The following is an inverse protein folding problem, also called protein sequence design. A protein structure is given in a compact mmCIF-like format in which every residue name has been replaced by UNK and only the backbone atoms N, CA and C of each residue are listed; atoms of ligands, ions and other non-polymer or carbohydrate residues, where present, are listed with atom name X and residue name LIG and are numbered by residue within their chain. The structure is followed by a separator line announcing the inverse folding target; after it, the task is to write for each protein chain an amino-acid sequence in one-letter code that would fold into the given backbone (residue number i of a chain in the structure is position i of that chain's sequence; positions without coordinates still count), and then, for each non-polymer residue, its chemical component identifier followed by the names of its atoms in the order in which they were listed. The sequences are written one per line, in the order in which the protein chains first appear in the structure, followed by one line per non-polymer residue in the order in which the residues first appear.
data_IF_723165204295
#
_entry.id   IF_723165204295
#
_cell.length_a   1.000
_cell.length_b   1.000
_cell.length_c   1.000
_cell.angle_alpha   90.00
_cell.angle_beta   90.00
_cell.angle_gamma   90.00
#
_symmetry.space_group_name_H-M   'P 1'
#
loop_
_entity.id
_entity.type
_entity.pdbx_description
1 polymer ?
#
# COMPACT_ATOMS: atom_id res chain seq x y z
N UNK A 1 26.01 8.50 6.89
CA UNK A 1 25.30 7.21 6.60
C UNK A 1 24.68 6.57 7.27
N UNK A 2 23.66 6.05 7.78
CA UNK A 2 23.37 5.15 8.37
C UNK A 2 22.85 3.89 8.29
N UNK A 3 23.48 2.39 8.23
CA UNK A 3 22.98 1.21 7.58
C UNK A 3 21.58 1.34 7.92
N UNK A 4 20.82 0.60 7.71
CA UNK A 4 19.43 0.35 8.26
C UNK A 4 19.48 -1.00 8.15
N UNK A 5 19.34 -1.77 9.46
CA UNK A 5 19.37 -3.34 9.44
C UNK A 5 17.97 -3.96 8.82
N UNK A 6 17.88 -4.61 8.36
CA UNK A 6 16.84 -4.94 7.84
C UNK A 6 16.15 -6.31 8.39
N UNK A 7 15.13 -6.85 9.09
CA UNK A 7 14.96 -8.48 9.00
C UNK A 7 15.08 -9.17 7.68
N UNK A 8 15.59 -10.58 8.01
CA UNK A 8 15.35 -11.39 7.23
C UNK A 8 14.01 -11.41 6.48
N UNK A 9 12.97 -12.02 5.41
CA UNK A 9 12.58 -12.11 5.01
C UNK A 9 12.23 -13.47 4.49
N UNK A 10 11.50 -14.60 4.76
CA UNK A 10 11.24 -15.51 4.24
C UNK A 10 10.39 -16.18 3.47
N UNK A 11 10.02 -14.63 2.87
CA UNK A 11 9.14 -14.59 1.53
C UNK A 11 9.94 -14.42 0.08
N UNK A 12 10.93 -13.29 0.54
CA UNK A 12 11.88 -12.64 -0.23
C UNK A 12 13.21 -12.84 -0.41
N UNK A 13 14.14 -13.71 -0.73
CA UNK A 13 15.49 -13.71 -0.44
C UNK A 13 16.57 -12.63 -0.47
N UNK A 14 15.79 -11.35 -1.41
CA UNK A 14 16.66 -10.39 -1.41
C UNK A 14 16.08 -8.96 -0.46
N UNK A 15 14.62 -9.15 -0.52
CA UNK A 15 13.71 -7.66 0.29
C UNK A 15 13.29 -8.57 1.48
N UNK A 16 13.51 -7.07 2.00
CA UNK A 16 12.14 -7.03 3.32
C UNK A 16 10.82 -6.81 2.72
N UNK A 17 10.52 -7.58 2.00
CA UNK A 17 9.07 -7.51 1.22
C UNK A 17 8.04 -7.37 1.96
N UNK A 18 7.04 -6.06 1.75
CA UNK A 18 5.83 -5.93 2.76
C UNK A 18 6.12 -5.28 4.23
N UNK A 19 7.70 -5.14 4.56
CA UNK A 19 7.75 -5.30 6.18
C UNK A 19 7.64 -6.46 6.62
N UNK A 20 7.43 -6.64 8.02
CA UNK A 20 6.64 -7.79 8.88
C UNK A 20 5.39 -7.97 9.27
N UNK A 21 4.86 -6.73 9.68
CA UNK A 21 3.19 -6.49 9.94
C UNK A 21 2.45 -7.55 9.27
N UNK A 22 2.58 -8.26 8.61
CA UNK A 22 1.39 -9.05 7.77
C UNK A 22 1.83 -10.20 8.10
N UNK A 23 3.18 -10.86 7.91
CA UNK A 23 3.52 -11.80 8.72
C UNK A 23 3.44 -12.76 10.10
N UNK A 24 3.01 -11.34 10.75
CA UNK A 24 2.72 -11.35 12.07
C UNK A 24 1.34 -11.87 12.69
N UNK A 25 1.05 -12.27 14.02
CA UNK A 25 0.29 -12.79 14.59
C UNK A 25 -0.24 -11.52 14.93
N UNK A 26 -1.30 -10.72 14.75
CA UNK A 26 -1.98 -10.08 15.52
C UNK A 26 -3.02 -10.90 16.44
N UNK A 27 -3.16 -10.29 17.80
CA UNK A 27 -3.32 -10.33 19.05
C UNK A 27 -5.10 -9.46 18.98
N UNK A 28 -5.98 -10.35 19.23
CA UNK A 28 -7.36 -9.47 19.04
C UNK A 28 -7.26 -8.67 20.54
N UNK A 29 -8.01 -7.75 20.43
CA UNK A 29 -7.71 -6.35 21.66
C UNK A 29 -9.43 -5.95 22.14
N UNK A 30 -9.95 -5.74 20.92
CA UNK A 30 -11.33 -5.56 21.45
C UNK A 30 -12.34 -6.03 19.93
N UNK A 31 -13.72 -6.73 20.43
CA UNK A 31 -14.55 -7.15 19.32
C UNK A 31 -16.17 -6.65 19.17
N UNK A 32 -16.67 -6.02 18.55
CA UNK A 32 -18.37 -6.10 18.82
C UNK A 32 -18.93 -6.24 17.30
N UNK A 33 -20.29 -6.37 16.67
CA UNK A 33 -20.90 -6.34 15.94
C UNK A 33 -19.93 -5.51 14.78
N UNK A 34 -19.91 -4.54 15.30
CA UNK A 34 -19.42 -3.41 13.70
C UNK A 34 -17.63 -2.82 13.46
N UNK A 35 -17.05 -3.78 14.69
CA UNK A 35 -15.94 -3.07 15.47
C UNK A 35 -14.81 -4.34 15.32
N UNK A 36 -13.34 -4.46 15.03
CA UNK A 36 -12.43 -5.16 15.78
C UNK A 36 -11.23 -4.46 15.94
N UNK A 37 -10.63 -4.29 16.98
CA UNK A 37 -9.39 -3.89 17.27
C UNK A 37 -8.13 -5.17 17.39
N UNK A 38 -7.20 -5.06 16.55
CA UNK A 38 -5.86 -5.82 16.44
C UNK A 38 -4.88 -5.28 17.00
N UNK A 39 -3.97 -5.84 18.11
CA UNK A 39 -2.58 -5.26 18.37
C UNK A 39 -1.91 -5.94 17.92
N UNK A 40 -0.69 -5.58 17.64
CA UNK A 40 0.92 -6.15 17.49
C UNK A 40 1.58 -5.67 17.99
N UNK A 41 2.81 -6.44 18.70
CA UNK A 41 3.95 -6.08 19.28
C UNK A 41 5.18 -6.91 18.81
N UNK A 42 6.07 -6.14 17.93
CA UNK A 42 7.51 -6.65 17.48
C UNK A 42 8.51 -5.91 18.13
N UNK A 43 9.29 -6.88 18.38
CA UNK A 43 11.27 -6.67 18.59
C UNK A 43 11.72 -7.51 18.33
N UNK A 44 12.53 -6.98 16.89
CA UNK A 44 13.93 -7.83 16.55
C UNK A 44 15.33 -7.11 17.02
N UNK A 45 16.61 -8.29 16.75
CA UNK A 45 18.05 -8.13 17.21
C UNK A 45 18.45 -6.91 16.80
N UNK A 46 17.71 -6.70 15.37
CA UNK A 46 18.83 -5.70 14.15
C UNK A 46 18.02 -3.90 14.83
N UNK A 47 17.02 -4.18 15.71
CA UNK A 47 16.81 -2.95 16.48
C UNK A 47 15.02 -2.08 16.39
N UNK A 48 14.67 -2.95 15.06
CA UNK A 48 13.36 -2.97 14.82
C UNK A 48 12.36 -3.46 16.30
N UNK A 49 11.79 -2.42 17.12
CA UNK A 49 11.29 -2.46 18.06
C UNK A 49 9.94 -1.46 18.03
N UNK A 50 8.53 -1.61 17.77
CA UNK A 50 7.17 -1.06 17.42
C UNK A 50 6.14 -2.02 18.27
N UNK A 51 5.16 -1.32 18.55
CA UNK A 51 3.80 -1.76 18.68
C UNK A 51 2.92 -1.04 17.58
N UNK A 52 2.08 -1.60 16.95
CA UNK A 52 0.83 -1.63 15.90
C UNK A 52 -0.26 -1.78 16.78
N UNK A 53 -1.72 -1.23 15.96
CA UNK A 53 -3.09 -1.22 16.64
C UNK A 53 -3.41 -0.63 15.34
N UNK A 54 -4.58 -1.95 15.14
CA UNK A 54 -5.17 -2.01 13.46
C UNK A 54 -6.68 -1.95 13.84
N UNK A 55 -7.47 -1.00 14.03
CA UNK A 55 -9.03 -0.56 13.40
C UNK A 55 -9.95 -0.74 12.59
N UNK A 56 -10.47 -2.05 12.09
CA UNK A 56 -11.80 -1.92 11.44
C UNK A 56 -12.60 -1.76 12.12
N UNK A 57 -13.66 -0.73 11.55
CA UNK A 57 -15.01 -0.22 11.66
C UNK A 57 -15.93 -0.41 10.90
N UNK A 58 -17.08 -0.97 10.43
CA UNK A 58 -18.33 -1.04 9.43
C UNK A 58 -19.49 -0.36 10.02
N UNK A 59 -19.31 0.49 8.75
CA UNK A 59 -20.83 1.61 9.00
C UNK A 59 -21.50 1.23 7.70
N UNK A 60 -22.87 2.10 7.60
CA UNK A 60 -23.53 2.16 6.82
C UNK A 60 -23.11 3.19 4.92
N UNK A 61 -21.94 3.33 5.31
CA UNK A 61 -21.15 4.24 4.57
C UNK A 61 -20.09 3.62 4.11
N UNK A 62 -19.49 2.44 4.63
CA UNK A 62 -18.47 1.35 4.20
C UNK A 62 -17.74 0.88 5.51
N UNK A 63 -16.36 1.02 4.86
CA UNK A 63 -15.50 -0.35 5.87
C UNK A 63 -14.03 1.21 6.35
N UNK A 64 -13.90 1.38 7.43
CA UNK A 64 -12.80 1.93 8.11
C UNK A 64 -11.25 1.58 8.26
N UNK A 65 -10.22 1.62 7.86
CA UNK A 65 -9.15 0.66 8.60
C UNK A 65 -8.77 1.84 8.98
N UNK A 66 -8.07 1.86 10.00
CA UNK A 66 -7.22 3.02 11.10
C UNK A 66 -6.14 2.03 11.26
N UNK A 67 -4.65 2.22 11.00
CA UNK A 67 -3.46 1.69 11.70
C UNK A 67 -2.44 2.96 12.24
N UNK A 68 -2.37 2.18 13.59
CA UNK A 68 -1.35 3.30 14.32
C UNK A 68 -0.63 2.11 14.48
N UNK A 69 1.03 2.97 14.00
CA UNK A 69 2.43 2.67 14.57
C UNK A 69 2.95 3.59 15.64
N UNK A 70 3.57 2.73 16.76
CA UNK A 70 4.16 3.10 17.67
C UNK A 70 5.65 2.46 17.67
N UNK A 71 6.56 3.62 17.48
CA UNK A 71 8.25 3.13 18.17
C UNK A 71 8.27 2.74 19.42
N UNK A 72 8.89 1.89 19.60
CA UNK A 72 9.29 1.92 20.86
C UNK A 72 11.01 1.51 21.59
N UNK A 73 11.06 1.28 20.61
CA UNK A 73 13.13 1.11 20.29
C UNK A 73 13.22 2.75 21.52
N UNK A 74 15.16 2.50 21.33
CA UNK A 74 15.42 3.76 22.46
C UNK A 74 16.36 4.80 20.89
N UNK A 75 16.76 3.86 19.59
CA UNK A 75 17.32 4.50 18.44
C UNK A 75 16.10 5.22 17.57
N UNK A 76 15.82 5.83 16.78
CA UNK A 76 15.33 6.57 15.83
C UNK A 76 15.56 5.64 14.97
N UNK A 77 14.35 5.35 14.27
CA UNK A 77 14.53 4.51 12.85
C UNK A 77 13.14 4.80 12.12
N UNK A 78 13.40 4.58 11.03
CA UNK A 78 12.33 4.76 9.64
C UNK A 78 11.40 3.87 9.64
N UNK A 79 10.01 4.14 9.71
CA UNK A 79 8.75 3.42 10.07
C UNK A 79 7.85 3.97 8.42
N UNK A 80 7.18 2.80 7.98
CA UNK A 80 6.45 3.70 6.80
C UNK A 80 5.16 2.28 7.31
N UNK A 81 4.14 2.22 6.74
CA UNK A 81 2.70 1.94 6.87
C UNK A 81 2.16 1.46 5.37
N UNK A 82 1.49 0.82 5.02
CA UNK A 82 0.64 0.83 3.91
C UNK A 82 -0.73 -0.28 4.13
N UNK A 83 -1.74 -0.13 2.79
CA UNK A 83 -2.67 -1.43 2.85
C UNK A 83 -2.56 -1.88 1.67
N UNK A 84 -2.27 -3.34 1.75
CA UNK A 84 -2.40 -3.63 0.09
C UNK A 84 -4.34 -4.51 -0.06
N UNK A 85 -5.16 -3.69 -0.62
CA UNK A 85 -6.33 -4.47 -0.82
C UNK A 85 -6.52 -4.99 -2.08
N UNK A 86 -7.07 -6.29 -1.91
CA UNK A 86 -7.25 -7.05 -3.62
C UNK A 86 -8.63 -6.40 -3.51
N UNK A 87 -9.03 -5.73 -4.91
CA UNK A 87 -10.24 -5.28 -5.48
C UNK A 87 -10.47 -6.58 -6.93
N UNK A 88 -11.47 -7.09 -7.12
CA UNK A 88 -12.26 -7.61 -7.76
C UNK A 88 -11.91 -7.00 -9.09
N UNK A 89 -11.33 -7.29 -9.96
CA UNK A 89 -11.48 -7.00 -11.36
C UNK A 89 -12.16 -7.58 -12.50
N UNK A 90 -12.86 -7.33 -13.59
CA UNK A 90 -13.70 -7.60 -14.90
C UNK A 90 -12.81 -6.76 -15.67
N UNK A 91 -13.16 -7.33 -17.06
CA UNK A 91 -12.80 -6.83 -18.40
C UNK A 91 -12.95 -5.37 -18.46
N UNK A 92 -14.48 -4.65 -17.48
CA UNK A 92 -14.92 -3.81 -18.08
C UNK A 92 -14.81 -2.85 -16.65
N UNK A 93 -13.99 -3.39 -15.93
CA UNK A 93 -13.69 -2.58 -14.54
C UNK A 93 -12.63 -1.25 -15.07
N UNK A 94 -13.50 -0.05 -14.78
CA UNK A 94 -12.68 1.14 -14.91
C UNK A 94 -11.95 1.92 -13.60
N UNK A 95 -10.76 1.99 -13.67
CA UNK A 95 -10.11 2.88 -12.46
C UNK A 95 -10.15 4.12 -12.60
N UNK A 96 -10.31 5.33 -11.73
CA UNK A 96 -9.60 6.34 -11.62
C UNK A 96 -9.08 6.84 -10.54
N UNK A 97 -7.95 7.72 -10.64
CA UNK A 97 -7.43 8.62 -9.50
C UNK A 97 -6.85 9.27 -9.94
N UNK A 98 -6.26 10.63 -9.19
CA UNK A 98 -5.36 12.09 -9.67
C UNK A 98 -3.91 11.28 -8.52
N UNK A 99 -2.69 11.65 -9.64
CA UNK A 99 -1.19 12.19 -9.18
C UNK A 99 -0.86 12.93 -9.73
N UNK A 100 0.33 12.95 -9.38
CA UNK A 100 1.38 14.15 -9.74
C UNK A 100 2.30 13.85 -10.77
N UNK A 101 2.91 12.28 -10.38
CA UNK A 101 3.58 11.65 -11.16
C UNK A 101 3.80 10.18 -10.82
N UNK A 102 5.01 9.76 -11.45
CA UNK A 102 4.57 7.82 -10.71
C UNK A 102 6.65 7.57 -10.80
N UNK A 103 6.83 6.54 -10.88
CA UNK A 103 7.92 5.98 -10.66
C UNK A 103 7.64 4.20 -11.23
N UNK A 104 8.09 4.56 -12.88
CA UNK A 104 8.43 3.17 -13.56
C UNK A 104 9.06 2.27 -12.77
N UNK A 105 8.40 0.57 -12.67
CA UNK A 105 9.15 -0.21 -12.52
C UNK A 105 10.42 -0.49 -13.32
N UNK A 106 11.33 -0.80 -12.26
CA UNK A 106 13.09 -1.24 -13.10
C UNK A 106 13.06 -2.71 -13.08
N UNK A 107 14.14 -2.90 -12.84
CA UNK A 107 14.93 -4.83 -12.73
C UNK A 107 14.76 -4.94 -10.81
N UNK A 108 13.98 -5.91 -10.92
CA UNK A 108 14.17 -6.51 -9.58
C UNK A 108 12.81 -5.86 -8.40
N UNK A 109 12.01 -5.52 -9.62
CA UNK A 109 10.96 -4.48 -9.14
C UNK A 109 11.01 -3.48 -8.26
N UNK A 110 12.47 -2.91 -8.23
CA UNK A 110 12.85 -1.69 -7.70
C UNK A 110 12.25 -0.24 -8.99
N UNK A 111 12.32 0.86 -7.87
CA UNK A 111 11.39 1.59 -8.71
C UNK A 111 12.65 2.22 -9.66
N UNK A 112 12.37 2.93 -10.62
CA UNK A 112 13.35 3.75 -11.94
C UNK A 112 13.19 5.58 -11.52
N UNK A 113 14.01 6.35 -11.48
CA UNK A 113 13.87 7.80 -11.50
C UNK A 113 12.46 7.97 -11.94
N UNK A 114 11.75 9.08 -10.80
CA UNK A 114 10.53 9.49 -10.54
C UNK A 114 10.52 10.47 -11.45
N UNK A 115 9.16 10.35 -12.45
CA UNK A 115 8.73 11.02 -13.71
C UNK A 115 7.06 11.35 -13.31
N UNK A 116 7.57 12.80 -13.97
CA UNK A 116 6.04 13.87 -14.09
C UNK A 116 5.17 13.05 -15.17
N UNK A 117 5.49 13.05 -16.06
CA UNK A 117 4.33 12.61 -17.22
C UNK A 117 4.31 11.59 -17.31
N UNK A 118 2.86 11.28 -17.15
CA UNK A 118 2.83 9.73 -17.27
C UNK A 118 2.41 9.35 -18.66
N UNK A 119 2.98 8.07 -19.16
CA UNK A 119 2.16 7.44 -20.37
C UNK A 119 0.44 7.21 -20.19
N UNK A 120 -0.18 7.43 -21.72
CA UNK A 120 -1.87 7.22 -22.05
C UNK A 120 -1.89 6.51 -20.77
N UNK A 121 -1.57 4.78 -20.91
CA UNK A 121 -2.07 3.31 -20.42
C UNK A 121 -1.62 3.54 -18.65
N UNK A 122 -1.38 4.82 -18.31
CA UNK A 122 -1.13 4.26 -16.77
C UNK A 122 -1.78 5.52 -16.28
N UNK A 123 -1.76 6.30 -16.99
CA UNK A 123 -2.89 7.76 -16.42
C UNK A 123 -3.87 7.75 -15.99
N UNK A 124 -4.60 7.37 -14.97
CA UNK A 124 -5.66 7.36 -14.10
C UNK A 124 -6.63 8.66 -14.18
N UNK A 125 -6.10 9.38 -14.29
CA UNK A 125 -6.61 11.13 -14.23
C UNK A 125 -7.98 10.46 -14.66
N UNK A 126 -8.46 10.02 -15.88
CA UNK A 126 -9.81 10.19 -16.16
C UNK A 126 -10.15 8.49 -16.05
N UNK A 127 -11.03 8.26 -16.01
CA UNK A 127 -11.88 7.04 -15.63
C UNK A 127 -11.71 6.14 -16.70
N UNK A 128 -10.44 4.99 -17.07
CA UNK A 128 -10.34 3.95 -18.05
C UNK A 128 -10.21 2.49 -17.39
N UNK A 129 -10.40 1.66 -18.26
CA UNK A 129 -10.09 0.24 -18.08
C UNK A 129 -8.26 0.22 -17.89
N UNK A 130 -7.82 -0.81 -17.06
CA UNK A 130 -6.54 -1.02 -17.47
C UNK A 130 -6.11 -1.98 -18.18
N UNK A 131 -4.87 -2.20 -18.94
CA UNK A 131 -4.52 -2.35 -20.08
C UNK A 131 -4.19 -3.70 -18.69
N UNK A 132 -4.32 -5.24 -19.49
CA UNK A 132 -4.28 -6.54 -19.33
C UNK A 132 -2.64 -6.92 -19.18
N UNK A 133 -2.11 -6.48 -18.34
CA UNK A 133 -1.09 -6.45 -18.54
C UNK A 133 -0.22 -6.52 -17.25
N UNK A 134 1.22 -7.00 -17.09
CA UNK A 134 1.78 -6.89 -15.85
C UNK A 134 1.69 -4.78 -15.21
N UNK A 135 1.44 -4.59 -14.16
CA UNK A 135 1.60 -3.19 -13.51
C UNK A 135 2.07 -3.03 -12.41
N UNK A 136 2.69 -2.80 -12.11
CA UNK A 136 3.47 -2.30 -10.60
C UNK A 136 4.42 -1.16 -10.52
N UNK A 137 3.33 -0.07 -10.15
CA UNK A 137 3.61 1.52 -10.08
C UNK A 137 3.32 2.18 -9.16
N UNK A 138 4.57 2.49 -8.51
CA UNK A 138 4.00 3.74 -7.41
C UNK A 138 3.87 5.03 -8.30
N UNK A 139 3.18 5.68 -7.47
CA UNK A 139 2.24 7.50 -7.96
C UNK A 139 2.25 8.01 -6.71
N UNK A 140 2.92 9.11 -7.02
CA UNK A 140 3.30 10.78 -6.02
C UNK A 140 2.14 11.37 -6.10
N UNK A 141 1.89 12.45 -4.74
CA UNK A 141 0.98 13.80 -5.24
C UNK A 141 -0.24 13.10 -5.10
N UNK A 142 -0.64 11.52 -4.98
CA UNK A 142 -2.05 11.42 -4.87
C UNK A 142 -2.81 11.92 -4.17
N UNK A 143 -4.04 12.39 -4.13
CA UNK A 143 -5.05 12.96 -3.44
C UNK A 143 -6.17 12.63 -2.38
N UNK A 144 -5.62 11.55 -2.35
CA UNK A 144 -6.11 10.40 -1.03
C UNK A 144 -7.49 9.60 -1.52
N UNK A 145 -7.79 9.76 -2.84
CA UNK A 145 -9.42 9.29 -3.54
C UNK A 145 -9.15 8.33 -4.96
N UNK A 146 -9.56 6.89 -5.07
CA UNK A 146 -9.43 6.46 -5.97
C UNK A 146 -10.75 5.88 -5.92
N UNK A 147 -11.18 5.57 -7.14
CA UNK A 147 -12.46 5.08 -7.41
C UNK A 147 -12.29 3.69 -8.43
N UNK A 148 -12.80 2.63 -8.51
CA UNK A 148 -13.30 1.26 -9.01
C UNK A 148 -14.66 1.35 -9.51
N UNK A 149 -15.06 1.03 -11.24
CA UNK A 149 -16.13 1.21 -11.48
C UNK A 149 -16.29 -0.07 -12.25
N UNK A 150 -17.35 -0.65 -11.88
CA UNK A 150 -17.59 -2.08 -12.80
C UNK A 150 -19.05 -1.80 -12.87
N UNK A 151 -19.57 -2.23 -14.33
CA UNK A 151 -21.00 -2.46 -14.57
C UNK A 151 -21.77 -2.84 -13.85
N UNK A 152 -22.68 -2.66 -13.38
CA UNK A 152 -23.97 -3.17 -12.40
C UNK A 152 -23.48 -3.43 -11.34
N UNK A 153 -22.28 -3.26 -10.06
CA UNK A 153 -21.91 -3.28 -9.50
C UNK A 153 -21.76 -1.64 -8.67
N UNK A 154 -21.92 -1.38 -7.11
CA UNK A 154 -21.49 -0.24 -6.77
C UNK A 154 -20.23 0.37 -6.99
N UNK A 155 -19.82 1.46 -6.96
CA UNK A 155 -18.81 1.93 -7.42
C UNK A 155 -18.22 1.79 -6.18
N UNK A 156 -16.98 1.52 -6.02
CA UNK A 156 -15.94 1.21 -4.44
C UNK A 156 -15.18 2.62 -4.82
N UNK A 157 -15.13 3.36 -3.78
CA UNK A 157 -14.34 4.28 -3.09
C UNK A 157 -13.62 4.12 -2.82
N UNK A 158 -12.43 4.46 -2.65
CA UNK A 158 -11.23 4.22 -1.63
C UNK A 158 -10.88 5.99 -1.12
N UNK A 159 -10.56 5.82 -0.05
CA UNK A 159 -10.22 6.96 0.80
C UNK A 159 -9.24 7.44 1.84
N UNK A 160 -8.06 7.68 1.42
CA UNK A 160 -6.76 7.86 2.66
C UNK A 160 -6.04 9.14 2.92
N UNK A 161 -5.72 8.92 4.31
CA UNK A 161 -4.81 10.06 4.46
C UNK A 161 -3.47 10.14 3.86
N UNK A 162 -3.00 8.79 3.50
CA UNK A 162 -1.22 8.89 2.82
C UNK A 162 -1.10 9.49 1.65
N UNK A 163 -0.08 9.83 1.16
CA UNK A 163 0.50 10.73 -0.05
C UNK A 163 0.79 9.70 -1.58
N UNK A 164 0.95 8.54 -1.01
CA UNK A 164 1.25 7.46 -2.16
C UNK A 164 0.05 6.77 -2.49
N UNK A 165 0.09 6.01 -3.58
CA UNK A 165 -0.53 5.30 -4.02
C UNK A 165 0.16 4.31 -4.90
N UNK A 166 0.08 2.84 -4.59
CA UNK A 166 0.34 1.90 -5.60
C UNK A 166 -0.63 1.07 -6.16
N UNK A 167 -0.41 0.85 -7.37
CA UNK A 167 -0.93 -0.11 -8.53
C UNK A 167 -0.19 -1.45 -8.51
N UNK A 168 -0.86 -2.58 -8.36
CA UNK A 168 -0.65 -3.24 -8.87
C UNK A 168 -1.58 -4.80 -9.51
N UNK A 169 -1.15 -5.09 -10.45
CA UNK A 169 -2.20 -6.64 -10.92
C UNK A 169 -0.84 -6.99 -11.85
N UNK A 170 -1.59 -8.38 -12.10
CA UNK A 170 -1.04 -9.34 -12.97
C UNK A 170 -1.76 -9.65 -14.48
N UNK A 171 -1.37 -10.09 -15.12
CA UNK A 171 -1.99 -10.51 -16.74
C UNK A 171 -3.05 -11.22 -16.20
N UNK A 172 -4.51 -10.94 -16.87
CA UNK A 172 -5.30 -12.45 -16.80
C UNK A 172 -5.57 -13.08 -15.44
N UNK A 173 -5.03 -12.04 -14.45
CA UNK A 173 -5.69 -12.04 -12.87
C UNK A 173 -6.95 -11.73 -12.61
N UNK A 174 -7.37 -11.91 -12.16
CA UNK A 174 -9.51 -11.20 -11.74
C UNK A 174 -9.39 -9.91 -10.67
N UNK A 175 -8.50 -9.55 -10.29
CA UNK A 175 -8.12 -8.59 -9.13
C UNK A 175 -6.92 -7.88 -9.50
N UNK A 176 -6.95 -6.81 -8.75
CA UNK A 176 -6.30 -5.23 -9.48
C UNK A 176 -6.43 -4.62 -7.45
N UNK A 177 -4.95 -3.79 -7.06
CA UNK A 177 -4.42 -3.77 -6.53
C UNK A 177 -4.32 -2.13 -6.66
N UNK A 178 -5.00 -1.49 -5.35
CA UNK A 178 -4.64 0.09 -5.09
C UNK A 178 -4.26 0.11 -3.59
N UNK A 179 -3.52 0.42 -3.44
CA UNK A 179 -2.59 0.33 -2.50
C UNK A 179 -2.13 1.59 -1.15
N UNK A 180 -2.37 2.01 -0.40
CA UNK A 180 -2.24 4.16 0.29
C UNK A 180 -1.20 3.30 0.61
N UNK A 181 -0.14 3.74 0.81
CA UNK A 181 1.16 3.90 1.33
C UNK A 181 1.46 4.98 2.30
N UNK A 182 2.21 4.93 3.33
CA UNK A 182 2.65 6.27 3.88
C UNK A 182 4.23 7.33 3.41
N UNK A 183 5.21 6.24 1.96
CA UNK A 183 6.26 6.53 1.60
C UNK A 183 6.24 5.24 0.13
N UNK A 184 7.27 5.89 -0.40
CA UNK A 184 7.08 5.07 -1.99
C UNK A 184 7.78 3.74 -1.79
N UNK A 185 8.02 2.86 -2.63
CA UNK A 185 8.91 1.40 -2.56
C UNK A 185 10.02 1.95 -3.15
N UNK A 186 10.90 1.63 -1.93
CA UNK A 186 12.31 1.50 -1.75
C UNK A 186 12.32 2.91 -1.04
N UNK A 187 11.42 3.22 -0.25
CA UNK A 187 12.15 4.70 0.39
C UNK A 187 13.32 5.05 1.28
N UNK A 188 14.06 3.70 1.96
CA UNK A 188 14.94 3.93 2.70
C UNK A 188 16.15 4.22 1.73
N UNK A 189 16.06 3.79 0.37
CA UNK A 189 17.40 4.12 -0.44
C UNK A 189 16.73 5.45 -1.04
N UNK A 190 16.04 6.35 -1.15
CA UNK A 190 15.66 7.75 -1.56
C UNK A 190 16.36 8.65 -0.71
N UNK A 191 16.86 9.95 -1.46
CA UNK A 191 16.91 11.29 -0.55
C UNK A 191 16.24 11.83 -0.27
N UNK A 192 16.16 12.41 0.89
CA UNK A 192 14.83 13.59 1.21
C UNK A 192 13.70 12.96 1.32
N UNK A 193 13.93 11.31 1.47
CA UNK A 193 12.43 11.06 2.23
C UNK A 193 12.08 10.73 3.99
#
# INVERSE_FOLDING_TARGET
EREVCLPDSSLDPMFFLHGDGWLQRWQLQDLSVNHIALGLRVQHDCGFDYSALLVYRLSDEGLTAHLTLRHCGTEPMLDGVGFHPFFVKTSQTQIQFFSSGYWPEGEKHLPLSWQRNMPDDIDFSCAKVPNNVWMNHGYSGWNGVAHLVTPHQPTVTIRSSVPYLMLFQMPNEPFICLEPQSHPVDAHNMEGQ
#
